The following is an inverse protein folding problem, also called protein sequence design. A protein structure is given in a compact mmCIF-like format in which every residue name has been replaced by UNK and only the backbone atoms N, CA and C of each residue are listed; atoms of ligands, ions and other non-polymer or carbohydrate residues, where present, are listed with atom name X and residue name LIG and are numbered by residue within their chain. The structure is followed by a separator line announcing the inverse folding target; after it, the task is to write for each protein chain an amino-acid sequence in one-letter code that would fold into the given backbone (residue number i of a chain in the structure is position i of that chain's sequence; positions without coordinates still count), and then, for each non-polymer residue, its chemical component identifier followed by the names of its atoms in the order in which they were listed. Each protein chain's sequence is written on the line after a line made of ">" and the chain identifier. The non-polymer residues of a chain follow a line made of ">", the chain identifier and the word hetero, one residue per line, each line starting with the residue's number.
data_IF_760179855458
#
_entry.id   IF_760179855458
#
_cell.length_a   1.000
_cell.length_b   1.000
_cell.length_c   1.000
_cell.angle_alpha   90.00
_cell.angle_beta   90.00
_cell.angle_gamma   90.00
#
_symmetry.space_group_name_H-M   'P 1'
#
loop_
_entity.id
_entity.type
_entity.pdbx_description
1 polymer ?
#
# COMPACT_ATOMS: atom_id res chain seq x y z
N UNK A 1 -70.98 -16.57 25.55
CA UNK A 1 -70.20 -15.74 24.32
C UNK A 1 -69.57 -14.53 24.41
N UNK A 2 -69.30 -14.17 25.16
CA UNK A 2 -68.69 -12.99 25.80
C UNK A 2 -66.81 -13.25 25.44
N UNK A 3 -66.69 -14.36 26.32
CA UNK A 3 -64.91 -15.23 25.82
C UNK A 3 -64.51 -14.82 25.10
N UNK A 4 -65.60 -15.57 23.61
CA UNK A 4 -64.50 -15.67 22.62
C UNK A 4 -64.38 -13.89 21.99
N UNK A 5 -65.57 -13.53 22.16
CA UNK A 5 -65.59 -11.78 21.18
C UNK A 5 -64.28 -11.54 22.11
N UNK A 6 -63.76 -11.19 23.12
CA UNK A 6 -62.65 -11.03 23.72
C UNK A 6 -61.32 -11.34 23.34
N UNK A 7 -61.20 -12.48 22.78
CA UNK A 7 -59.71 -13.68 22.45
C UNK A 7 -60.13 -13.54 20.40
N UNK A 8 -60.92 -13.03 20.22
CA UNK A 8 -60.97 -12.72 18.35
C UNK A 8 -60.34 -10.75 18.51
N UNK A 9 -60.98 -10.31 19.66
CA UNK A 9 -60.13 -9.06 19.55
C UNK A 9 -58.86 -8.33 19.79
N UNK A 10 -58.25 -9.67 20.94
CA UNK A 10 -56.93 -9.68 21.16
C UNK A 10 -56.09 -10.00 20.17
N UNK A 11 -56.94 -10.76 19.05
CA UNK A 11 -56.18 -11.46 18.44
C UNK A 11 -55.84 -10.35 16.87
N UNK A 12 -57.06 -9.86 16.70
CA UNK A 12 -56.76 -8.39 15.70
C UNK A 12 -55.73 -7.44 16.07
N UNK A 13 -55.99 -7.11 17.38
CA UNK A 13 -55.09 -6.24 17.80
C UNK A 13 -53.42 -6.43 17.48
N UNK A 14 -53.43 -7.77 18.21
CA UNK A 14 -51.84 -8.39 17.85
C UNK A 14 -51.66 -8.24 16.42
N UNK A 15 -52.58 -8.77 15.50
CA UNK A 15 -52.57 -8.83 13.82
C UNK A 15 -51.97 -7.21 13.17
N UNK A 16 -53.40 -6.49 13.54
CA UNK A 16 -52.68 -5.11 13.48
C UNK A 16 -51.35 -4.50 13.47
N UNK A 17 -51.25 -4.90 14.73
CA UNK A 17 -50.03 -3.89 15.77
C UNK A 17 -48.55 -4.88 15.25
N UNK A 18 -48.73 -6.23 14.67
CA UNK A 18 -47.82 -6.79 13.57
C UNK A 18 -47.53 -6.32 12.19
N UNK A 19 -48.66 -6.26 11.64
CA UNK A 19 -48.46 -5.78 10.37
C UNK A 19 -47.71 -4.37 10.22
N UNK A 20 -48.21 -3.18 11.09
CA UNK A 20 -48.00 -2.03 11.22
C UNK A 20 -46.39 -1.99 12.08
N UNK A 21 -45.95 -2.53 12.47
CA UNK A 21 -44.64 -2.89 12.71
C UNK A 21 -43.57 -3.38 11.50
N UNK A 22 -44.08 -4.27 11.09
CA UNK A 22 -43.40 -4.75 9.86
C UNK A 22 -43.32 -3.58 8.31
N UNK A 23 -44.27 -3.08 8.50
CA UNK A 23 -44.44 -1.81 7.52
C UNK A 23 -43.74 -0.57 8.00
N UNK A 24 -43.64 -0.41 9.20
CA UNK A 24 -42.60 0.69 9.82
C UNK A 24 -41.02 0.18 9.58
N UNK A 25 -40.72 -1.15 9.74
CA UNK A 25 -39.41 -1.51 9.50
C UNK A 25 -38.85 -1.50 7.86
N UNK A 26 -40.03 -1.61 6.87
CA UNK A 26 -39.70 -1.65 5.66
C UNK A 26 -39.62 -0.41 4.90
N UNK A 27 -40.19 0.71 5.78
CA UNK A 27 -40.09 1.85 5.36
C UNK A 27 -38.84 2.55 5.62
N UNK A 28 -38.50 2.04 6.93
CA UNK A 28 -36.56 2.58 7.57
C UNK A 28 -35.88 1.95 6.64
N UNK A 29 -36.13 0.93 6.28
CA UNK A 29 -34.92 0.10 5.75
C UNK A 29 -35.01 0.52 3.93
N UNK A 30 -35.75 0.97 3.05
CA UNK A 30 -36.16 1.86 2.11
C UNK A 30 -35.66 3.26 1.89
N UNK A 31 -35.56 4.23 3.25
CA UNK A 31 -34.75 5.09 3.34
C UNK A 31 -33.68 5.75 3.08
N UNK A 32 -32.92 4.86 3.45
CA UNK A 32 -31.38 4.60 3.18
C UNK A 32 -30.63 4.23 1.67
N UNK A 33 -31.22 3.89 1.43
CA UNK A 33 -30.65 2.85 0.32
C UNK A 33 -31.27 3.45 -1.16
N UNK A 34 -30.32 3.85 -2.16
CA UNK A 34 -30.75 3.93 -3.20
C UNK A 34 -31.55 2.72 -3.82
N UNK A 35 -32.30 2.46 -4.84
CA UNK A 35 -32.82 1.35 -5.41
C UNK A 35 -31.67 0.69 -6.45
N UNK A 36 -31.78 -0.67 -5.68
CA UNK A 36 -30.37 -1.47 -5.85
C UNK A 36 -30.81 -1.65 -7.48
N UNK A 37 -29.94 -1.81 -8.23
CA UNK A 37 -30.16 -2.52 -9.61
C UNK A 37 -30.38 -4.02 -9.73
N UNK A 38 -31.60 -4.47 -9.35
CA UNK A 38 -32.00 -6.09 -9.06
C UNK A 38 -31.22 -7.01 -10.58
N UNK A 39 -31.94 -6.18 -11.69
CA UNK A 39 -31.58 -7.17 -12.82
C UNK A 39 -30.30 -7.02 -13.27
N UNK A 40 -29.13 -6.07 -13.32
CA UNK A 40 -28.27 -6.44 -13.43
C UNK A 40 -27.25 -6.88 -12.40
N UNK A 41 -27.29 -7.10 -10.93
CA UNK A 41 -26.87 -7.62 -10.23
C UNK A 41 -27.51 -8.99 -10.35
N UNK A 42 -28.28 -9.40 -10.70
CA UNK A 42 -28.63 -11.03 -11.23
C UNK A 42 -28.29 -11.45 -12.45
N UNK A 43 -27.90 -10.71 -13.19
CA UNK A 43 -27.19 -10.41 -14.53
C UNK A 43 -25.51 -10.85 -14.25
N UNK A 44 -24.73 -10.65 -13.13
CA UNK A 44 -23.44 -10.14 -12.50
C UNK A 44 -23.47 -11.85 -11.49
N UNK A 45 -24.50 -12.16 -10.92
CA UNK A 45 -24.32 -13.37 -10.39
C UNK A 45 -24.53 -14.69 -11.30
N UNK A 46 -25.47 -14.44 -12.55
CA UNK A 46 -25.65 -15.14 -13.16
C UNK A 46 -23.89 -15.16 -14.19
N UNK A 47 -23.45 -14.39 -14.64
CA UNK A 47 -22.11 -14.32 -15.30
C UNK A 47 -20.95 -15.23 -13.98
N UNK A 48 -20.79 -14.92 -12.61
CA UNK A 48 -20.16 -15.80 -11.69
C UNK A 48 -20.42 -17.24 -11.91
N UNK A 49 -21.81 -17.21 -11.92
CA UNK A 49 -22.17 -19.11 -11.90
C UNK A 49 -21.22 -19.52 -13.55
N UNK A 50 -21.86 -18.83 -14.21
CA UNK A 50 -21.35 -19.71 -15.53
C UNK A 50 -19.45 -19.35 -15.25
N UNK A 51 -18.82 -18.49 -14.91
CA UNK A 51 -17.26 -18.67 -14.89
C UNK A 51 -16.87 -19.72 -14.07
N UNK A 52 -17.73 -20.11 -12.72
CA UNK A 52 -17.55 -21.23 -12.28
C UNK A 52 -17.76 -22.28 -12.29
N UNK A 53 -18.65 -22.60 -13.45
CA UNK A 53 -19.12 -23.96 -14.05
C UNK A 53 -18.44 -24.61 -15.22
N UNK A 54 -18.28 -23.84 -15.80
CA UNK A 54 -17.91 -23.80 -16.91
C UNK A 54 -16.28 -22.83 -17.65
N UNK A 55 -15.53 -22.48 -16.94
CA UNK A 55 -14.11 -22.20 -17.26
C UNK A 55 -13.40 -23.56 -17.13
N UNK A 56 -12.10 -23.33 -17.45
CA UNK A 56 -11.61 -24.58 -17.92
C UNK A 56 -10.72 -25.20 -16.10
N UNK A 57 -10.52 -24.09 -15.81
CA UNK A 57 -9.39 -23.86 -14.47
C UNK A 57 -10.47 -23.89 -13.00
N UNK A 58 -10.12 -24.50 -11.85
CA UNK A 58 -10.55 -23.67 -11.04
C UNK A 58 -10.74 -22.68 -10.58
N UNK A 59 -11.46 -21.93 -10.43
CA UNK A 59 -11.66 -20.37 -9.88
C UNK A 59 -11.45 -20.12 -8.85
N UNK A 60 -10.79 -19.40 -7.80
CA UNK A 60 -11.19 -18.59 -6.54
C UNK A 60 -11.94 -17.57 -6.39
N UNK A 61 -13.04 -18.29 -5.95
CA UNK A 61 -14.31 -17.37 -5.71
C UNK A 61 -14.21 -15.85 -5.27
N UNK A 62 -13.41 -15.74 -3.81
CA UNK A 62 -12.61 -14.15 -3.56
C UNK A 62 -12.37 -13.63 -3.90
N UNK A 63 -11.18 -14.34 -5.19
CA UNK A 63 -10.42 -13.40 -5.98
C UNK A 63 -11.63 -12.83 -6.91
N UNK A 64 -12.44 -13.43 -7.65
CA UNK A 64 -13.01 -13.10 -8.77
C UNK A 64 -14.26 -11.87 -8.31
N UNK A 65 -14.79 -12.51 -7.29
CA UNK A 65 -15.15 -11.10 -6.53
C UNK A 65 -14.61 -9.79 -6.40
N UNK A 66 -13.22 -10.18 -6.22
CA UNK A 66 -12.56 -8.97 -5.55
C UNK A 66 -12.19 -8.59 -6.62
N UNK A 67 -11.97 -8.46 -7.82
CA UNK A 67 -11.90 -8.14 -9.35
C UNK A 67 -12.95 -7.73 -10.21
N UNK A 68 -14.37 -8.12 -9.83
CA UNK A 68 -15.40 -7.16 -9.80
C UNK A 68 -15.22 -6.06 -9.52
N UNK A 69 -14.99 -5.68 -8.28
CA UNK A 69 -15.60 -4.73 -7.40
C UNK A 69 -13.98 -4.01 -8.29
N UNK A 70 -13.11 -4.43 -8.16
CA UNK A 70 -11.94 -3.48 -8.53
C UNK A 70 -12.01 -2.79 -9.93
N UNK A 71 -13.02 -4.01 -10.86
CA UNK A 71 -13.18 -3.35 -12.10
C UNK A 71 -14.40 -2.16 -11.84
N UNK A 72 -15.52 -2.20 -11.12
CA UNK A 72 -16.49 -1.64 -10.76
C UNK A 72 -15.80 0.05 -10.81
N UNK A 73 -14.77 -0.21 -9.68
CA UNK A 73 -14.33 1.26 -9.09
C UNK A 73 -12.90 1.92 -10.05
N UNK A 74 -12.27 0.99 -10.76
CA UNK A 74 -11.35 1.24 -12.00
C UNK A 74 -12.06 2.17 -13.08
N UNK A 75 -13.51 1.73 -13.43
CA UNK A 75 -14.65 2.27 -14.18
C UNK A 75 -14.90 4.13 -14.41
N UNK A 76 -14.80 4.20 -12.86
CA UNK A 76 -15.34 5.58 -12.37
C UNK A 76 -14.00 6.17 -12.93
N UNK A 77 -12.69 6.57 -12.90
CA UNK A 77 -11.82 7.11 -13.53
C UNK A 77 -10.55 6.88 -13.13
N UNK A 78 -9.60 7.74 -13.70
CA UNK A 78 -8.00 6.70 -13.68
C UNK A 78 -7.52 6.59 -12.27
N UNK A 79 -7.87 7.45 -11.55
CA UNK A 79 -7.37 7.72 -10.09
C UNK A 79 -8.18 6.91 -8.79
N UNK A 80 -9.45 6.43 -9.10
CA UNK A 80 -10.06 5.49 -8.29
C UNK A 80 -10.02 4.24 -8.21
N UNK A 81 -9.21 3.76 -7.42
CA UNK A 81 -8.89 2.34 -7.14
C UNK A 81 -9.55 1.63 -5.75
N UNK A 82 -9.58 0.26 -5.87
CA UNK A 82 -10.08 -0.82 -4.72
C UNK A 82 -8.94 -1.81 -4.21
N UNK A 83 -8.59 -0.77 -2.99
CA UNK A 83 -7.78 -1.82 -2.43
C UNK A 83 -8.29 -2.65 -1.27
N UNK A 84 -8.13 -4.45 -1.85
CA UNK A 84 -8.60 -5.45 -1.23
C UNK A 84 -7.60 -5.77 0.65
N UNK A 85 -7.67 -5.90 1.63
CA UNK A 85 -6.64 -6.05 2.22
C UNK A 85 -5.03 -6.51 2.39
N UNK A 86 -5.15 -6.82 1.23
CA UNK A 86 -3.35 -7.33 0.96
C UNK A 86 -3.02 -6.14 0.41
N UNK A 87 -3.33 -5.67 -0.86
CA UNK A 87 -3.48 -4.71 -1.26
C UNK A 87 -3.28 -3.29 -0.85
N UNK A 88 -4.21 -3.17 0.22
CA UNK A 88 -4.53 -1.88 1.28
C UNK A 88 -3.28 -1.93 2.28
N UNK A 89 -2.62 -3.43 2.36
CA UNK A 89 -1.44 -3.09 3.13
C UNK A 89 -0.22 -2.80 1.85
N UNK A 90 -0.24 -3.52 1.05
CA UNK A 90 1.10 -3.22 0.43
C UNK A 90 1.22 -1.38 -0.10
N UNK A 91 -0.17 -0.95 0.06
CA UNK A 91 -0.13 0.44 -0.19
C UNK A 91 0.25 1.21 1.03
N UNK A 92 -0.33 1.37 1.97
CA UNK A 92 0.17 1.71 3.26
C UNK A 92 1.53 1.33 3.70
N UNK A 93 2.24 0.17 3.45
CA UNK A 93 3.57 -0.08 3.31
C UNK A 93 4.64 1.59 2.39
N UNK A 94 4.10 1.76 1.43
CA UNK A 94 4.58 2.22 0.45
C UNK A 94 4.62 3.85 1.07
N UNK A 95 3.23 4.00 1.38
CA UNK A 95 3.08 5.51 1.99
C UNK A 95 3.50 6.08 3.26
N UNK A 96 4.26 4.32 4.52
CA UNK A 96 4.30 4.97 5.88
C UNK A 96 5.98 5.01 5.20
N UNK A 97 6.57 4.34 4.37
CA UNK A 97 7.94 4.17 3.87
C UNK A 97 8.67 2.64 5.11
N UNK A 98 7.55 1.76 5.68
CA UNK A 98 7.93 1.03 6.37
C UNK A 98 7.73 -0.41 5.75
N UNK A 99 8.13 -1.22 5.38
CA UNK A 99 7.91 -2.79 5.40
C UNK A 99 8.96 -3.97 6.04
N UNK A 100 8.37 -4.91 6.40
CA UNK A 100 8.85 -6.48 7.22
C UNK A 100 10.04 -6.42 6.01
N UNK A 101 11.49 -7.17 5.84
CA UNK A 101 11.85 -7.77 5.25
C UNK A 101 12.90 -8.20 6.02
N UNK A 102 14.42 -7.80 4.49
CA UNK A 102 15.76 -7.97 4.93
C UNK A 102 16.63 -6.51 4.30
N UNK A 103 15.86 -5.67 3.76
CA UNK A 103 16.99 -4.10 3.44
C UNK A 103 17.25 -4.00 2.36
N UNK A 104 16.79 -4.82 1.47
CA UNK A 104 17.91 -4.90 -0.18
C UNK A 104 16.98 -4.05 -1.01
N UNK A 105 17.60 -3.35 -1.73
CA UNK A 105 17.05 -2.95 -3.06
C UNK A 105 17.62 -3.89 -4.32
N UNK A 106 16.80 -4.59 -5.44
CA UNK A 106 17.25 -5.28 -5.66
C UNK A 106 16.69 -5.06 -7.42
N UNK A 107 17.35 -5.79 -8.27
CA UNK A 107 16.29 -5.71 -9.78
C UNK A 107 17.19 -6.78 -10.28
N UNK A 108 16.34 -7.31 -11.82
CA UNK A 108 16.91 -8.62 -12.03
C UNK A 108 17.92 -8.28 -13.22
N UNK A 109 18.85 -9.33 -13.46
CA UNK A 109 19.81 -9.13 -14.44
C UNK A 109 20.04 -10.43 -14.67
N UNK A 110 19.81 -10.69 -15.75
CA UNK A 110 20.24 -12.49 -16.73
C UNK A 110 19.49 -13.58 -15.89
N UNK A 111 18.10 -13.10 -15.78
CA UNK A 111 17.58 -14.07 -14.52
C UNK A 111 17.68 -14.35 -13.10
N UNK A 112 18.66 -13.87 -12.50
CA UNK A 112 18.83 -13.65 -11.37
C UNK A 112 18.21 -12.48 -10.72
N UNK A 113 18.34 -12.63 -9.20
CA UNK A 113 18.14 -11.45 -8.48
C UNK A 113 19.59 -10.30 -8.01
N UNK A 114 19.56 -9.42 -8.74
CA UNK A 114 21.01 -9.04 -8.60
C UNK A 114 20.37 -7.48 -7.19
N UNK A 115 21.65 -7.42 -6.03
CA UNK A 115 21.55 -6.20 -5.14
C UNK A 115 22.08 -5.31 -5.88
N UNK A 116 21.16 -3.79 -6.07
CA UNK A 116 21.45 -2.54 -6.42
C UNK A 116 21.72 -1.75 -4.76
N UNK A 117 21.78 -1.86 -3.95
CA UNK A 117 22.16 -1.81 -2.72
C UNK A 117 21.57 -2.32 -1.36
N UNK A 118 22.10 -2.51 -0.34
CA UNK A 118 21.55 -2.72 1.10
C UNK A 118 21.31 -1.44 1.54
N UNK A 119 20.27 -1.20 2.31
CA UNK A 119 19.84 -0.21 2.75
C UNK A 119 20.24 -0.05 4.27
N UNK A 120 20.96 1.33 4.53
CA UNK A 120 22.02 1.05 5.56
C UNK A 120 21.20 1.21 6.58
N UNK A 121 21.91 0.11 7.87
CA UNK A 121 21.24 -0.12 8.91
C UNK A 121 20.35 -1.41 9.24
N UNK A 122 19.95 -2.01 7.69
CA UNK A 122 19.09 -2.96 8.10
C UNK A 122 20.23 -4.02 8.06
N UNK A 123 19.08 -5.72 8.12
CA UNK A 123 19.84 -6.85 8.27
C UNK A 123 20.86 -7.35 7.13
N UNK A 124 20.63 -6.68 6.05
CA UNK A 124 21.57 -7.10 4.87
C UNK A 124 22.62 -6.34 5.03
N UNK A 125 22.58 -4.90 5.11
CA UNK A 125 23.72 -4.44 5.49
C UNK A 125 24.41 -4.77 6.81
N UNK A 126 24.37 -4.75 7.88
CA UNK A 126 24.61 -5.60 8.78
C UNK A 126 25.52 -6.95 8.66
N UNK A 127 24.83 -7.73 7.69
CA UNK A 127 25.30 -8.64 7.04
C UNK A 127 26.59 -8.85 6.32
N UNK A 128 26.96 -7.89 5.42
CA UNK A 128 27.81 -7.30 4.30
C UNK A 128 27.51 -7.52 3.69
N UNK A 129 26.18 -7.75 2.67
CA UNK A 129 25.80 -7.75 1.81
C UNK A 129 25.90 -6.48 0.48
N UNK A 130 26.40 -6.74 -0.31
CA UNK A 130 27.50 -5.65 -1.09
C UNK A 130 26.43 -5.39 -2.54
N UNK A 131 26.50 -3.92 -2.97
CA UNK A 131 26.11 -3.83 -4.63
C UNK A 131 26.58 -4.72 -5.09
N UNK A 132 26.13 -5.37 -6.10
CA UNK A 132 26.22 -6.57 -7.54
C UNK A 132 26.39 -7.87 -6.84
N UNK A 133 26.30 -8.35 -5.62
CA UNK A 133 25.86 -9.62 -5.39
C UNK A 133 24.83 -9.73 -6.25
N UNK A 134 25.17 -11.47 -6.49
CA UNK A 134 23.56 -12.20 -6.68
C UNK A 134 23.42 -12.85 -5.75
N UNK A 135 22.09 -12.75 -5.79
CA UNK A 135 21.14 -13.93 -4.97
C UNK A 135 20.57 -14.84 -6.07
N UNK A 136 21.10 -15.73 -5.47
CA UNK A 136 20.94 -17.13 -6.57
C UNK A 136 19.68 -18.14 -5.78
N UNK A 137 19.55 -17.96 -4.50
CA UNK A 137 18.85 -18.79 -3.68
C UNK A 137 17.88 -17.98 -2.52
N UNK A 138 16.44 -18.49 -2.52
CA UNK A 138 16.08 -17.85 -0.95
C UNK A 138 15.59 -18.65 -0.39
N UNK A 139 16.01 -19.40 0.82
CA UNK A 139 15.38 -20.42 1.12
C UNK A 139 16.40 -22.01 0.26
N UNK A 140 15.32 -22.56 0.43
CA UNK A 140 16.10 -23.80 -0.50
C UNK A 140 15.15 -23.70 -2.10
N UNK A 141 14.55 -22.60 -2.67
CA UNK A 141 13.82 -22.03 -3.74
C UNK A 141 14.84 -21.69 -4.30
N UNK A 142 15.67 -21.97 -5.67
CA UNK A 142 16.31 -21.35 -6.84
C UNK A 142 15.86 -20.13 -7.32
N UNK A 143 16.36 -18.92 -7.74
CA UNK A 143 15.76 -17.54 -7.88
C UNK A 143 16.08 -17.54 -9.66
N UNK A 144 16.45 -18.34 -9.97
CA UNK A 144 16.08 -18.53 -11.41
C UNK A 144 14.82 -18.86 -12.01
N UNK A 145 14.49 -18.67 -12.82
CA UNK A 145 12.83 -17.69 -13.27
C UNK A 145 11.34 -17.27 -12.47
N UNK A 146 12.34 -17.33 -11.16
CA UNK A 146 11.20 -16.59 -10.68
C UNK A 146 11.15 -14.82 -11.05
N UNK A 147 9.25 -14.37 -10.94
CA UNK A 147 9.82 -12.87 -11.53
C UNK A 147 10.41 -12.13 -10.21
N UNK A 148 10.56 -10.59 -10.18
CA UNK A 148 11.52 -9.89 -9.20
C UNK A 148 9.98 -9.68 -8.07
N UNK A 149 8.85 -9.65 -8.33
CA UNK A 149 7.78 -9.87 -7.41
C UNK A 149 7.76 -10.71 -6.29
N UNK A 150 7.74 -12.32 -6.87
CA UNK A 150 7.92 -13.55 -6.03
C UNK A 150 9.46 -13.12 -5.40
N UNK A 151 10.79 -12.78 -6.42
CA UNK A 151 11.67 -13.09 -5.53
C UNK A 151 10.75 -12.11 -4.08
N UNK A 152 10.62 -10.73 -3.90
CA UNK A 152 10.29 -10.09 -3.06
C UNK A 152 9.56 -10.88 -2.06
N UNK A 153 8.25 -11.17 -2.45
CA UNK A 153 7.78 -11.82 -1.22
C UNK A 153 7.99 -13.06 -0.61
N UNK A 154 9.34 -13.65 -1.22
CA UNK A 154 10.11 -15.18 -0.12
C UNK A 154 10.95 -14.21 0.32
N UNK A 155 11.65 -13.44 -0.03
CA UNK A 155 12.54 -12.05 0.98
C UNK A 155 11.62 -11.53 2.30
N UNK A 156 10.28 -11.07 2.03
CA UNK A 156 9.56 -10.49 3.02
C UNK A 156 8.75 -11.58 3.96
N UNK A 157 8.22 -10.83 5.03
CA UNK A 157 7.20 -12.41 5.72
C UNK A 157 6.94 -11.70 7.55
N UNK A 158 6.89 -12.33 8.05
CA UNK A 158 6.43 -11.76 9.92
C UNK A 158 8.27 -11.29 10.43
N UNK A 159 7.31 -10.26 11.49
CA UNK A 159 9.60 -9.82 12.27
C UNK A 159 9.45 -10.64 12.38
N UNK A 160 10.97 -11.13 13.23
CA UNK A 160 11.87 -11.33 13.51
C UNK A 160 11.99 -13.20 12.93
N UNK A 161 10.99 -13.57 12.13
CA UNK A 161 11.85 -14.72 11.11
C UNK A 161 12.71 -14.31 10.63
N UNK A 162 13.38 -15.57 10.51
CA UNK A 162 14.78 -16.07 9.18
C UNK A 162 14.52 -16.16 8.01
N UNK A 163 15.08 -15.67 7.22
CA UNK A 163 15.08 -16.22 5.40
C UNK A 163 17.05 -16.26 5.27
N UNK A 164 17.30 -16.91 4.83
CA UNK A 164 18.32 -17.70 4.03
C UNK A 164 18.71 -16.93 2.61
N UNK A 165 19.70 -16.36 2.22
CA UNK A 165 19.89 -15.97 0.85
C UNK A 165 21.31 -16.76 0.54
N UNK A 166 21.42 -17.41 -0.18
CA UNK A 166 22.33 -17.75 -1.22
C UNK A 166 23.13 -17.16 -2.19
N UNK A 167 24.33 -15.90 -1.87
CA UNK A 167 24.79 -15.09 -2.44
C UNK A 167 25.91 -15.68 -3.35
N UNK A 168 25.95 -15.01 -4.72
CA UNK A 168 26.95 -15.39 -5.31
C UNK A 168 27.70 -14.07 -5.76
N UNK A 169 29.15 -13.53 -5.19
CA UNK A 169 29.89 -12.08 -5.32
C UNK A 169 30.66 -12.50 -6.67
N UNK A 170 30.24 -11.49 -7.68
CA UNK A 170 31.58 -12.33 -9.00
C UNK A 170 32.68 -11.96 -8.87
N UNK A 171 33.28 -10.34 -7.68
CA UNK A 171 34.66 -10.01 -7.46
C UNK A 171 35.18 -10.98 -6.53
N UNK A 172 34.78 -12.09 -5.72
CA UNK A 172 35.60 -13.08 -5.15
C UNK A 172 35.21 -14.42 -5.43
N UNK A 173 34.72 -14.50 -6.82
CA UNK A 173 34.09 -15.65 -7.53
C UNK A 173 33.47 -16.88 -6.12
N UNK A 174 32.74 -16.21 -5.56
CA UNK A 174 32.24 -17.24 -4.42
C UNK A 174 31.09 -17.22 -4.06
N UNK A 175 30.49 -18.17 -4.06
CA UNK A 175 28.84 -18.38 -3.40
C UNK A 175 28.86 -19.03 -1.67
N UNK A 176 27.78 -18.15 -0.95
CA UNK A 176 27.86 -18.67 0.23
C UNK A 176 26.41 -18.11 1.04
N UNK A 177 26.04 -18.74 1.71
CA UNK A 177 24.73 -18.89 2.17
C UNK A 177 24.60 -17.50 3.32
N UNK A 178 24.22 -16.15 3.49
CA UNK A 178 23.63 -15.61 4.39
C UNK A 178 22.09 -15.86 4.84
N UNK A 179 22.29 -16.00 6.28
CA UNK A 179 20.84 -15.78 6.99
C UNK A 179 20.50 -14.62 7.99
N UNK A 180 19.56 -14.33 7.31
CA UNK A 180 19.14 -12.60 7.60
C UNK A 180 17.63 -13.10 8.52
N UNK A 181 17.61 -12.42 9.47
CA UNK A 181 16.49 -12.15 10.55
C UNK A 181 15.53 -10.95 9.47
N UNK A 182 14.70 -11.13 9.38
CA UNK A 182 13.76 -10.04 8.78
C UNK A 182 13.22 -9.00 9.99
N UNK A 183 13.31 -7.55 9.47
CA UNK A 183 12.83 -6.45 10.57
C UNK A 183 11.95 -5.33 10.08
N UNK A 184 11.47 -4.66 10.56
CA UNK A 184 10.76 -3.71 9.95
C UNK A 184 11.98 -2.90 9.58
N UNK A 185 11.92 -2.46 8.17
CA UNK A 185 12.72 -2.03 7.17
C UNK A 185 12.33 -0.33 6.90
N UNK A 186 13.09 1.05 7.40
CA UNK A 186 12.37 1.81 7.49
C UNK A 186 12.97 2.67 6.31
N UNK A 187 12.79 2.70 4.80
CA UNK A 187 13.32 3.75 3.53
C UNK A 187 13.24 5.29 3.97
N UNK A 188 14.47 6.06 3.88
CA UNK A 188 14.28 7.42 4.07
C UNK A 188 14.06 8.05 2.30
N UNK A 189 13.26 8.83 2.67
CA UNK A 189 12.28 9.37 1.91
C UNK A 189 13.52 10.42 0.94
N UNK A 190 14.07 11.43 1.56
CA UNK A 190 14.69 12.38 1.84
C UNK A 190 16.03 12.06 1.82
N UNK A 191 16.83 12.64 0.74
CA UNK A 191 18.34 12.81 0.78
C UNK A 191 19.00 14.26 0.53
N UNK A 192 20.29 14.64 0.97
CA UNK A 192 20.67 16.46 0.94
C UNK A 192 21.86 16.04 0.93
N UNK A 193 22.86 16.98 0.41
CA UNK A 193 24.22 17.79 0.73
C UNK A 193 24.41 18.82 0.46
N UNK A 194 25.26 19.32 1.25
CA UNK A 194 25.95 21.00 0.38
C UNK A 194 26.95 20.12 -0.65
N UNK A 195 26.72 21.20 -1.84
CA UNK A 195 27.24 21.09 -2.73
C UNK A 195 28.99 21.71 -3.14
N UNK A 196 28.32 23.12 -2.89
CA UNK A 196 29.88 24.21 -2.48
C UNK A 196 29.01 24.71 -1.64
N UNK A 197 30.07 25.90 -1.14
CA UNK A 197 29.66 26.64 -0.05
C UNK A 197 28.47 27.95 -0.73
N UNK A 198 27.73 27.91 -0.02
CA UNK A 198 26.66 28.67 -0.27
C UNK A 198 25.72 27.96 -1.04
N UNK A 199 25.63 26.50 -1.40
CA UNK A 199 24.46 25.60 -2.36
C UNK A 199 24.67 25.02 -1.42
N UNK A 200 23.01 24.26 -2.21
CA UNK A 200 22.71 23.06 -1.13
C UNK A 200 22.04 22.25 -2.04
N UNK A 201 21.81 20.68 -1.75
CA UNK A 201 20.54 20.24 -2.71
C UNK A 201 19.90 19.02 -1.51
N UNK A 202 18.55 19.23 -1.46
CA UNK A 202 17.94 18.18 -1.28
C UNK A 202 16.68 17.50 -2.25
N UNK A 203 16.61 15.94 -2.01
CA UNK A 203 16.06 15.35 -2.80
C UNK A 203 15.21 14.89 -1.86
N UNK A 204 13.33 15.04 -2.55
CA UNK A 204 12.50 14.11 -2.00
C UNK A 204 12.15 13.09 -2.83
N UNK A 205 12.28 11.77 -2.62
CA UNK A 205 12.02 10.86 -4.17
C UNK A 205 10.61 9.89 -3.77
N UNK A 206 9.81 10.50 -2.78
CA UNK A 206 8.62 10.26 -2.27
C UNK A 206 7.63 10.95 -1.33
N UNK A 207 6.74 11.36 -1.11
CA UNK A 207 5.71 11.81 0.43
C UNK A 207 5.40 10.85 1.26
N UNK A 208 6.43 10.70 2.19
CA UNK A 208 5.68 9.30 3.15
C UNK A 208 5.34 10.35 4.57
N UNK A 209 5.00 9.56 5.16
CA UNK A 209 4.56 9.78 6.58
C UNK A 209 5.73 10.23 7.51
N UNK A 210 7.39 10.19 7.28
CA UNK A 210 8.28 10.81 7.98
C UNK A 210 8.93 11.80 7.23
N UNK A 211 8.24 12.14 5.68
CA UNK A 211 9.19 13.02 4.83
C UNK A 211 9.34 14.34 5.12
N UNK A 212 8.45 14.82 6.23
CA UNK A 212 8.41 16.22 6.66
C UNK A 212 9.38 16.44 7.86
N UNK A 213 9.65 15.70 8.80
CA UNK A 213 10.43 15.07 10.07
C UNK A 213 11.95 14.98 9.37
N UNK A 214 12.25 14.47 8.27
CA UNK A 214 13.33 13.80 7.70
C UNK A 214 13.98 15.20 6.66
N UNK A 215 13.14 16.02 5.96
CA UNK A 215 13.00 17.60 5.57
C UNK A 215 13.94 18.24 6.91
N UNK A 216 13.15 18.34 7.57
CA UNK A 216 13.38 19.09 8.54
C UNK A 216 14.74 19.35 9.27
N UNK A 217 15.45 17.82 9.60
CA UNK A 217 16.21 17.23 10.06
C UNK A 217 17.76 17.89 9.09
N UNK A 218 17.15 16.73 8.00
CA UNK A 218 18.30 17.66 6.70
C UNK A 218 18.98 18.62 6.66
N UNK A 219 17.24 19.44 6.48
CA UNK A 219 17.76 21.27 6.36
C UNK A 219 18.86 21.75 7.58
N UNK A 220 18.74 21.10 8.57
CA UNK A 220 19.51 21.49 9.55
C UNK A 220 20.20 21.40 9.51
N UNK A 221 20.37 20.05 9.49
CA UNK A 221 22.24 19.63 9.31
C UNK A 221 23.01 19.98 8.17
N UNK A 222 22.38 20.56 7.03
CA UNK A 222 23.19 21.38 5.65
C UNK A 222 23.11 22.72 6.35
N UNK A 223 22.20 22.88 7.10
CA UNK A 223 22.71 24.64 7.33
C UNK A 223 23.57 25.23 8.68
N UNK A 224 23.88 23.95 9.54
CA UNK A 224 24.92 23.29 10.66
C UNK A 224 26.17 23.26 9.76
N UNK A 225 26.19 22.65 8.45
CA UNK A 225 27.22 22.32 7.61
C UNK A 225 27.59 24.02 7.19
N UNK A 226 26.50 24.33 6.59
CA UNK A 226 27.10 25.86 6.05
C UNK A 226 26.20 26.79 6.35
N UNK A 227 26.31 27.34 7.52
CA UNK A 227 25.27 29.17 8.02
C UNK A 227 25.24 29.43 6.63
N UNK A 228 26.04 30.07 6.07
CA UNK A 228 25.97 31.33 5.13
C UNK A 228 24.97 30.64 4.08
N UNK A 229 24.46 29.70 4.13
CA UNK A 229 23.64 29.00 2.63
C UNK A 229 22.70 30.18 1.82
N UNK A 230 23.06 30.44 0.37
CA UNK A 230 22.19 31.23 -0.26
C UNK A 230 21.06 30.96 -0.85
N UNK A 231 21.15 29.27 -1.52
CA UNK A 231 20.31 28.18 -2.41
C UNK A 231 20.22 27.18 -2.55
N UNK A 232 18.96 26.77 -2.45
CA UNK A 232 18.58 25.51 -2.49
C UNK A 232 18.18 24.91 -3.15
N UNK A 233 18.65 23.81 -3.76
CA UNK A 233 17.75 22.91 -5.00
C UNK A 233 16.93 21.86 -4.11
N UNK A 234 15.54 22.16 -4.49
CA UNK A 234 14.66 20.72 -4.00
C UNK A 234 14.33 20.15 -5.38
N UNK A 235 14.72 18.91 -5.03
CA UNK A 235 14.52 17.83 -6.36
C UNK A 235 13.39 16.88 -6.37
N UNK A 236 12.34 16.97 -6.85
CA UNK A 236 11.43 16.35 -7.27
C UNK A 236 10.94 15.30 -8.52
N UNK A 237 12.54 14.73 -8.99
CA UNK A 237 12.20 14.09 -10.25
C UNK A 237 12.27 12.93 -10.00
N UNK A 238 11.33 12.16 -10.48
CA UNK A 238 11.14 10.77 -10.45
C UNK A 238 10.20 10.70 -8.96
N UNK A 239 9.98 11.91 -8.19
CA UNK A 239 8.67 11.49 -7.40
C UNK A 239 7.07 10.93 -7.45
N UNK A 240 6.76 9.96 -7.65
CA UNK A 240 5.29 9.58 -7.93
C UNK A 240 4.44 10.13 -7.24
N UNK A 241 4.64 11.14 -6.08
CA UNK A 241 3.78 11.83 -4.91
C UNK A 241 3.50 10.37 -3.74
N UNK A 242 2.33 11.05 -3.27
CA UNK A 242 2.20 10.31 -1.84
C UNK A 242 1.44 10.65 -0.79
N UNK A 243 1.65 11.18 0.23
CA UNK A 243 1.19 11.81 1.34
C UNK A 243 0.74 13.19 1.07
N UNK A 244 -0.64 13.76 0.64
CA UNK A 244 -1.40 15.25 0.51
C UNK A 244 -0.53 15.95 1.86
N UNK A 245 -0.81 16.04 3.07
CA UNK A 245 -0.27 16.20 4.31
C UNK A 245 1.31 16.75 4.19
N UNK A 246 2.12 15.85 3.89
CA UNK A 246 2.99 15.53 3.55
C UNK A 246 3.71 16.94 2.52
N UNK A 247 3.01 16.53 1.43
CA UNK A 247 3.59 17.68 0.09
C UNK A 247 3.07 19.20 0.76
N UNK A 248 1.84 19.07 1.01
CA UNK A 248 1.38 20.57 1.58
C UNK A 248 2.02 21.16 3.21
N UNK A 249 2.51 20.36 3.53
CA UNK A 249 3.89 20.87 4.82
C UNK A 249 5.19 20.97 4.14
N UNK A 250 5.74 20.40 3.53
CA UNK A 250 6.87 20.96 2.63
C UNK A 250 6.75 21.71 1.64
N UNK A 251 5.47 22.43 1.35
CA UNK A 251 5.41 23.19 0.47
C UNK A 251 5.02 24.62 1.06
N UNK A 252 4.45 24.41 2.18
CA UNK A 252 4.13 25.69 3.35
C UNK A 252 5.58 26.28 3.82
N UNK A 253 6.37 25.50 3.96
CA UNK A 253 8.14 25.78 4.20
C UNK A 253 8.31 26.84 3.53
N UNK A 254 7.72 26.87 2.46
CA UNK A 254 8.66 27.53 1.23
C UNK A 254 8.00 28.58 0.64
N UNK A 255 6.37 29.41 1.21
CA UNK A 255 5.56 29.90 0.51
C UNK A 255 4.78 30.73 1.89
N UNK A 256 4.37 31.96 1.69
CA UNK A 256 3.98 33.10 3.03
C UNK A 256 2.68 32.31 3.56
N UNK A 257 2.90 33.10 5.02
CA UNK A 257 1.66 32.19 5.51
C UNK A 257 0.26 32.19 5.13
N UNK A 258 -1.05 31.31 5.41
CA UNK A 258 -2.05 31.84 5.21
C UNK A 258 -2.22 31.58 3.22
N UNK A 259 -1.30 31.05 2.82
CA UNK A 259 -1.04 30.85 1.06
C UNK A 259 -1.98 29.34 1.18
N UNK A 260 -2.89 29.15 0.23
CA UNK A 260 -3.73 28.26 -0.06
C UNK A 260 -2.61 26.68 -1.32
N UNK A 261 -2.39 26.13 -0.67
CA UNK A 261 -1.48 24.90 -1.26
C UNK A 261 -2.37 24.44 -2.36
N UNK A 262 -3.50 23.68 -1.49
CA UNK A 262 -4.15 23.20 -2.54
C UNK A 262 -5.39 23.13 -2.17
N UNK A 263 -6.62 23.13 -2.49
CA UNK A 263 -7.89 22.84 -2.53
C UNK A 263 -8.86 21.93 -2.97
N UNK A 264 -9.79 21.05 -2.50
CA UNK A 264 -10.42 20.07 -3.10
C UNK A 264 -11.67 20.54 -3.06
N UNK A 265 -12.53 20.21 -3.83
CA UNK A 265 -13.87 20.84 -4.24
C UNK A 265 -14.71 19.40 -4.80
N UNK A 266 -15.80 18.62 -4.09
CA UNK A 266 -16.66 17.89 -3.97
C UNK A 266 -18.20 18.03 -3.43
N UNK A 267 -18.69 17.00 -3.83
CA UNK A 267 -20.29 17.23 -3.06
C UNK A 267 -20.18 16.56 -1.62
N UNK A 268 -19.11 16.43 -0.60
CA UNK A 268 -19.36 15.99 0.66
C UNK A 268 -19.47 17.40 1.18
#
# INVERSE_FOLDING_TARGET
>A
MRHKLKITGWILIGAMAGALTTVSLQTVARGSLAPLPLEELQQLASVFGMIKTDYVEPVDEKKLISDAIKGMVSGLDPHSEYYDKKSYKEFREGTTGRFVGVGIEITQEDGLVKVVSPIEGSPAYRAGIKPNDLITKIDDTAVKGLSLSDAVKKMRGQPNTKVTLTIFRKDESRTFPVTLTREEIQTKSVRGKVIEPGYAWIRISQFQDRTVDDFVSKAEEIYKQDPNLKWLVLDLRNDPGGLLDSAVAISSAFLPANVTVVSTKGQL
#
